data_IF_030163789976
#
_entry.id   IF_030163789976
#
_cell.length_a   1.000
_cell.length_b   1.000
_cell.length_c   1.000
_cell.angle_alpha   90.00
_cell.angle_beta   90.00
_cell.angle_gamma   90.00
#
_symmetry.space_group_name_H-M   'P 1'
#
loop_
_entity.id
_entity.type
_entity.pdbx_description
1 polymer ?
#
# COMPACT_ATOMS: atom_id res chain seq x y z
N UNK A 1 -21.24 -38.46 10.24
CA UNK A 1 -20.98 -37.48 10.12
C UNK A 1 -22.14 -36.56 9.08
N UNK A 2 -22.52 -35.75 9.76
CA UNK A 2 -24.21 -35.18 8.64
C UNK A 2 -23.55 -34.32 7.36
N UNK A 3 -24.23 -33.86 6.38
CA UNK A 3 -23.28 -33.47 4.86
C UNK A 3 -24.98 -32.79 4.37
N UNK A 4 -24.26 -31.46 4.20
CA UNK A 4 -25.15 -30.68 3.69
C UNK A 4 -24.77 -29.82 2.44
N UNK A 5 -25.74 -29.38 1.50
CA UNK A 5 -25.48 -28.73 0.20
C UNK A 5 -25.75 -27.86 0.20
N UNK A 6 -24.68 -26.55 0.36
CA UNK A 6 -24.79 -24.99 0.54
C UNK A 6 -25.31 -24.89 -0.98
N UNK A 7 -26.74 -24.37 -0.73
CA UNK A 7 -27.31 -23.52 -2.03
C UNK A 7 -26.88 -22.15 -1.97
N UNK A 8 -26.75 -21.44 -3.58
CA UNK A 8 -26.66 -20.38 -3.44
C UNK A 8 -26.68 -19.89 -5.28
N UNK A 9 -27.61 -18.58 -5.83
CA UNK A 9 -27.29 -18.25 -6.72
C UNK A 9 -25.99 -18.21 -7.59
N UNK A 10 -25.62 -18.77 -8.66
CA UNK A 10 -24.27 -18.16 -9.52
C UNK A 10 -24.02 -16.93 -9.56
N UNK A 11 -23.23 -15.76 -9.77
CA UNK A 11 -23.14 -14.31 -9.98
C UNK A 11 -23.52 -14.30 -11.23
N UNK A 12 -24.11 -13.10 -11.19
CA UNK A 12 -24.14 -13.15 -13.14
C UNK A 12 -23.36 -12.92 -13.75
N UNK A 13 -22.87 -13.82 -15.08
CA UNK A 13 -21.72 -13.55 -15.86
C UNK A 13 -21.32 -11.93 -16.37
N UNK A 14 -22.39 -11.02 -16.84
CA UNK A 14 -22.65 -10.14 -16.86
C UNK A 14 -21.56 -8.98 -16.02
N UNK A 15 -21.59 -9.31 -14.87
CA UNK A 15 -20.56 -8.54 -13.54
C UNK A 15 -19.21 -9.27 -13.68
N UNK A 16 -18.41 -7.66 -14.28
CA UNK A 16 -16.71 -7.60 -14.34
C UNK A 16 -16.24 -7.23 -13.48
N UNK A 17 -15.33 -8.28 -13.09
CA UNK A 17 -14.21 -7.44 -12.07
C UNK A 17 -14.27 -6.23 -11.50
N UNK A 18 -13.94 -4.78 -13.03
CA UNK A 18 -13.76 -3.26 -12.55
C UNK A 18 -15.31 -2.97 -11.76
N UNK A 19 -16.29 -4.04 -12.03
CA UNK A 19 -17.67 -3.53 -11.24
C UNK A 19 -17.76 -3.48 -9.80
N UNK A 20 -16.54 -4.61 -9.17
CA UNK A 20 -16.57 -4.25 -7.71
C UNK A 20 -15.70 -3.43 -7.28
N UNK A 21 -15.20 -1.96 -8.17
CA UNK A 21 -14.17 -1.29 -7.50
C UNK A 21 -14.62 0.26 -8.23
N UNK A 22 -16.18 0.56 -7.63
CA UNK A 22 -16.80 1.85 -9.00
C UNK A 22 -16.15 3.02 -8.47
N UNK A 23 -15.94 3.84 -9.13
CA UNK A 23 -15.19 5.79 -9.34
C UNK A 23 -15.11 5.85 -7.67
N UNK A 24 -14.01 6.49 -8.18
CA UNK A 24 -13.61 7.51 -6.31
C UNK A 24 -14.47 8.45 -6.09
N UNK A 25 -15.16 7.90 -4.69
CA UNK A 25 -16.79 8.96 -4.03
C UNK A 25 -15.58 9.40 -2.72
N UNK A 26 -15.07 10.68 -3.57
CA UNK A 26 -14.74 11.29 -2.09
C UNK A 26 -15.52 10.95 -0.82
N UNK A 27 -14.71 10.78 -0.14
CA UNK A 27 -15.30 10.06 1.65
C UNK A 27 -15.96 10.98 2.44
N UNK A 28 -15.77 12.34 2.01
CA UNK A 28 -16.39 13.31 2.04
C UNK A 28 -17.54 14.08 1.97
N UNK A 29 -17.54 13.56 0.66
CA UNK A 29 -19.25 13.65 0.09
C UNK A 29 -20.19 12.93 0.49
N UNK A 30 -20.96 13.64 1.38
CA UNK A 30 -22.28 12.59 1.94
C UNK A 30 -23.34 12.25 1.17
N UNK A 31 -22.96 12.30 -0.19
CA UNK A 31 -24.51 12.35 -1.08
C UNK A 31 -24.43 11.44 -2.14
N UNK A 32 -23.38 10.48 -2.39
CA UNK A 32 -23.36 9.40 -3.41
C UNK A 32 -22.42 8.14 -2.59
N UNK A 33 -23.31 7.62 -2.17
CA UNK A 33 -23.32 6.38 -2.20
C UNK A 33 -22.96 5.26 -3.16
N UNK A 34 -21.36 4.82 -3.09
CA UNK A 34 -20.88 4.07 -4.38
C UNK A 34 -22.14 3.11 -4.63
N UNK A 35 -22.57 2.75 -5.81
CA UNK A 35 -23.41 1.65 -6.57
C UNK A 35 -22.43 0.25 -6.76
N UNK A 36 -22.73 -0.48 -5.72
CA UNK A 36 -21.66 -1.79 -5.26
C UNK A 36 -22.04 -3.01 -5.93
N UNK A 37 -22.18 -3.64 -7.14
CA UNK A 37 -22.68 -5.05 -7.43
C UNK A 37 -23.06 -5.99 -5.83
N UNK A 38 -24.00 -6.38 -6.52
CA UNK A 38 -24.54 -8.03 -5.22
C UNK A 38 -24.33 -8.58 -5.76
N UNK A 39 -23.22 -9.70 -5.43
CA UNK A 39 -22.72 -10.89 -5.48
C UNK A 39 -24.16 -11.86 -4.40
N UNK A 40 -24.43 -12.68 -5.15
CA UNK A 40 -25.54 -13.55 -3.97
C UNK A 40 -24.72 -14.20 -3.80
N UNK A 41 -25.24 -14.25 -2.28
CA UNK A 41 -24.77 -15.43 -1.17
C UNK A 41 -25.88 -16.19 -0.43
N UNK A 42 -25.58 -17.47 0.11
CA UNK A 42 -26.47 -18.39 0.72
C UNK A 42 -27.21 -17.97 1.99
N UNK A 43 -28.37 -18.44 2.36
CA UNK A 43 -28.61 -17.92 3.63
C UNK A 43 -28.13 -18.62 4.74
N UNK A 44 -27.19 -18.03 5.32
CA UNK A 44 -25.87 -18.42 6.48
C UNK A 44 -26.23 -18.80 7.13
N UNK A 45 -27.41 -18.73 7.77
CA UNK A 45 -28.25 -18.98 8.90
C UNK A 45 -28.31 -20.75 8.92
N UNK A 46 -29.22 -21.34 8.03
CA UNK A 46 -29.07 -22.45 7.47
C UNK A 46 -27.71 -23.38 8.00
N UNK A 47 -26.64 -23.19 7.71
CA UNK A 47 -25.30 -23.68 7.49
C UNK A 47 -24.93 -23.24 9.29
N UNK A 48 -25.19 -23.58 10.34
CA UNK A 48 -24.58 -23.56 11.21
C UNK A 48 -23.58 -24.43 12.14
N UNK A 49 -22.64 -24.13 12.77
CA UNK A 49 -21.50 -25.51 13.42
C UNK A 49 -21.23 -26.30 12.74
N UNK A 50 -20.54 -25.26 11.30
CA UNK A 50 -19.84 -26.49 10.15
C UNK A 50 -18.42 -26.80 11.11
N UNK A 51 -17.37 -27.87 10.81
CA UNK A 51 -16.84 -28.65 11.08
C UNK A 51 -15.89 -28.69 10.12
N UNK A 52 -16.21 -28.85 8.91
CA UNK A 52 -15.74 -28.52 7.83
C UNK A 52 -16.30 -27.74 6.34
N UNK A 53 -16.14 -27.14 5.45
CA UNK A 53 -16.60 -26.52 4.18
C UNK A 53 -15.49 -26.92 3.23
N UNK A 54 -16.25 -27.90 2.18
CA UNK A 54 -15.77 -28.65 0.70
C UNK A 54 -16.47 -27.36 -0.46
N UNK A 55 -15.32 -27.44 -1.07
CA UNK A 55 -16.27 -26.85 -2.35
C UNK A 55 -15.00 -26.99 -3.35
N UNK A 56 -15.51 -26.34 -4.58
CA UNK A 56 -15.27 -26.89 -6.31
C UNK A 56 -14.82 -25.17 -6.40
N UNK A 57 -13.82 -24.68 -6.42
CA UNK A 57 -13.14 -23.56 -6.79
C UNK A 57 -13.44 -23.50 -8.55
N UNK A 58 -13.82 -23.06 -8.96
CA UNK A 58 -14.19 -22.41 -10.53
C UNK A 58 -12.96 -21.93 -10.72
N UNK A 59 -12.65 -22.21 -12.43
CA UNK A 59 -11.37 -22.12 -12.67
C UNK A 59 -12.05 -21.54 -14.28
N UNK A 60 -12.22 -20.19 -14.67
CA UNK A 60 -12.10 -19.43 -15.58
C UNK A 60 -10.67 -18.25 -15.80
N UNK A 61 -10.28 -18.79 -17.13
CA UNK A 61 -8.81 -18.14 -17.45
C UNK A 61 -9.11 -16.58 -17.66
N UNK A 62 -9.28 -15.88 -17.02
CA UNK A 62 -9.55 -14.34 -17.29
C UNK A 62 -8.49 -13.77 -16.03
N UNK A 63 -7.80 -12.93 -17.04
CA UNK A 63 -6.22 -12.26 -16.38
C UNK A 63 -5.44 -13.92 -15.69
N UNK A 64 -4.29 -13.54 -14.94
CA UNK A 64 -3.43 -14.51 -14.64
C UNK A 64 -4.07 -15.37 -13.45
N UNK A 65 -4.05 -16.59 -14.15
CA UNK A 65 -4.54 -17.77 -13.39
C UNK A 65 -6.47 -17.71 -12.87
N UNK A 66 -6.40 -16.75 -13.63
CA UNK A 66 -8.13 -17.05 -13.22
C UNK A 66 -8.38 -15.60 -12.35
N UNK A 67 -7.05 -14.75 -12.04
CA UNK A 67 -7.20 -14.19 -10.76
C UNK A 67 -8.58 -13.38 -10.47
N UNK A 68 -8.98 -12.50 -11.71
CA UNK A 68 -10.04 -11.56 -11.78
C UNK A 68 -11.42 -12.49 -12.30
N UNK A 69 -11.92 -14.12 -11.61
CA UNK A 69 -12.65 -14.60 -12.09
C UNK A 69 -13.79 -13.97 -10.73
N UNK A 70 -15.26 -13.21 -10.91
CA UNK A 70 -16.06 -13.50 -10.03
C UNK A 70 -16.77 -14.24 -9.47
N UNK A 71 -16.79 -15.36 -10.07
CA UNK A 71 -17.48 -16.51 -9.63
C UNK A 71 -16.62 -17.14 -8.98
N UNK A 72 -15.37 -16.90 -8.92
CA UNK A 72 -14.16 -17.81 -8.45
C UNK A 72 -14.29 -16.79 -7.14
N UNK A 73 -14.81 -15.57 -7.06
CA UNK A 73 -14.20 -14.66 -6.04
C UNK A 73 -15.66 -15.16 -4.73
N UNK A 74 -16.89 -15.07 -5.66
CA UNK A 74 -17.84 -15.72 -4.94
C UNK A 74 -17.78 -16.94 -4.27
N UNK A 75 -17.67 -18.01 -4.63
CA UNK A 75 -17.35 -19.31 -4.13
C UNK A 75 -16.36 -18.90 -2.86
N UNK A 76 -15.52 -18.42 -2.86
CA UNK A 76 -14.00 -17.73 -2.21
C UNK A 76 -14.69 -17.32 -0.67
N UNK A 77 -15.52 -16.20 -1.29
CA UNK A 77 -16.19 -15.85 -0.36
C UNK A 77 -17.37 -16.64 0.53
N UNK A 78 -18.25 -17.13 -0.26
CA UNK A 78 -18.99 -18.19 0.62
C UNK A 78 -18.22 -19.30 0.97
N UNK A 79 -17.35 -19.52 1.18
CA UNK A 79 -16.59 -20.44 1.98
C UNK A 79 -16.11 -19.91 3.20
N UNK A 80 -15.71 -18.41 2.95
CA UNK A 80 -15.06 -17.93 4.33
C UNK A 80 -16.39 -17.30 5.17
N UNK A 81 -17.47 -17.19 4.17
CA UNK A 81 -18.41 -16.14 5.62
C UNK A 81 -18.46 -17.74 6.44
N UNK A 82 -19.07 -19.00 5.59
CA UNK A 82 -19.25 -20.17 6.13
C UNK A 82 -18.55 -20.84 7.48
N UNK A 83 -17.11 -20.26 7.28
CA UNK A 83 -16.18 -20.66 8.54
C UNK A 83 -15.92 -20.07 9.18
N UNK A 84 -15.91 -18.72 9.13
CA UNK A 84 -16.05 -17.48 9.84
C UNK A 84 -17.78 -17.86 11.16
N UNK A 85 -18.91 -18.06 10.25
CA UNK A 85 -20.03 -17.91 11.73
C UNK A 85 -19.87 -19.47 11.95
N UNK A 86 -19.18 -20.36 11.23
CA UNK A 86 -19.44 -21.58 12.24
C UNK A 86 -18.17 -21.66 12.98
N UNK A 87 -17.34 -20.84 13.01
CA UNK A 87 -16.19 -20.94 14.16
C UNK A 87 -17.03 -19.84 15.74
N UNK A 88 -18.50 -19.37 15.14
CA UNK A 88 -18.78 -18.38 16.27
C UNK A 88 -18.20 -17.94 17.19
N UNK A 89 -18.91 -17.72 18.45
CA UNK A 89 -17.60 -16.92 19.65
C UNK A 89 -16.88 -17.78 20.07
N UNK A 90 -16.95 -19.30 19.81
CA UNK A 90 -15.58 -19.85 20.73
C UNK A 90 -14.71 -20.00 19.76
N UNK A 91 -13.57 -19.13 20.45
CA UNK A 91 -11.99 -18.88 20.00
C UNK A 91 -10.92 -19.88 19.82
N UNK A 92 -11.76 -21.55 20.08
CA UNK A 92 -10.98 -22.66 20.32
C UNK A 92 -11.72 -23.72 18.89
N UNK A 93 -13.00 -23.12 18.68
CA UNK A 93 -13.13 -24.20 17.77
C UNK A 93 -12.64 -24.29 16.62
N UNK A 94 -12.24 -25.33 15.76
CA UNK A 94 -11.12 -25.51 14.70
C UNK A 94 -12.33 -25.89 13.73
N UNK A 95 -12.36 -25.15 12.49
CA UNK A 95 -13.08 -25.21 11.15
C UNK A 95 -11.89 -25.19 10.17
N UNK A 96 -12.63 -25.85 9.26
CA UNK A 96 -11.69 -26.52 7.72
C UNK A 96 -11.99 -26.47 6.42
N UNK A 97 -11.30 -26.02 6.07
CA UNK A 97 -11.57 -25.84 4.28
C UNK A 97 -11.02 -26.61 3.53
N UNK A 98 -11.60 -27.25 2.23
CA UNK A 98 -11.26 -27.94 1.43
C UNK A 98 -11.29 -27.53 0.42
N UNK A 99 -10.92 -26.94 -0.68
CA UNK A 99 -10.75 -26.47 -1.63
C UNK A 99 -10.63 -27.44 -2.80
N UNK A 100 -11.23 -27.41 -4.02
CA UNK A 100 -10.73 -28.22 -5.28
C UNK A 100 -10.69 -27.22 -6.20
N UNK A 101 -10.03 -27.58 -7.14
CA UNK A 101 -9.61 -26.86 -8.32
C UNK A 101 -8.24 -26.75 -9.02
N UNK A 102 -8.06 -26.45 -10.49
CA UNK A 102 -6.92 -26.34 -10.90
C UNK A 102 -6.37 -24.72 -10.51
N UNK A 103 -7.17 -23.47 -10.26
CA UNK A 103 -6.69 -22.58 -9.95
C UNK A 103 -6.60 -22.41 -8.69
N UNK A 104 -6.55 -22.71 -7.61
CA UNK A 104 -6.70 -23.05 -6.16
C UNK A 104 -7.54 -21.79 -5.74
N UNK A 105 -7.47 -21.56 -4.09
CA UNK A 105 -8.38 -20.85 -3.85
C UNK A 105 -7.74 -19.11 -3.91
N UNK A 106 -7.81 -18.11 -3.52
CA UNK A 106 -7.63 -17.07 -3.28
C UNK A 106 -6.56 -16.53 -2.31
N UNK A 107 -5.47 -16.20 -2.94
CA UNK A 107 -4.64 -16.49 -1.49
C UNK A 107 -4.81 -15.11 -0.55
N UNK A 108 -5.22 -14.18 -1.33
CA UNK A 108 -5.72 -12.90 -0.17
C UNK A 108 -6.93 -12.90 0.05
N UNK A 109 -7.69 -14.42 0.46
CA UNK A 109 -8.46 -14.58 1.34
C UNK A 109 -8.11 -15.66 2.43
N UNK A 110 -7.30 -16.52 1.49
CA UNK A 110 -6.94 -17.88 2.25
C UNK A 110 -5.40 -17.94 2.61
N UNK A 111 -5.18 -17.13 3.42
CA UNK A 111 -3.91 -17.00 3.72
C UNK A 111 -2.55 -18.18 3.79
N UNK A 112 -1.36 -18.21 2.91
CA UNK A 112 -0.77 -19.28 2.92
C UNK A 112 -0.24 -20.00 4.41
N UNK A 113 -0.22 -19.18 5.37
CA UNK A 113 0.22 -19.45 6.60
C UNK A 113 -0.96 -20.83 7.44
N UNK A 114 -2.24 -20.42 6.76
CA UNK A 114 -3.21 -21.59 7.05
C UNK A 114 -3.37 -22.71 6.60
N UNK A 115 -2.48 -22.86 5.09
CA UNK A 115 -2.40 -24.18 4.48
C UNK A 115 -2.09 -25.35 5.08
N UNK A 116 -2.61 -26.07 5.09
CA UNK A 116 -2.58 -27.64 5.57
C UNK A 116 -1.36 -28.50 4.98
N UNK A 117 -2.22 -28.43 3.74
CA UNK A 117 -2.03 -29.24 2.85
C UNK A 117 -2.14 -28.60 1.20
N UNK A 118 -1.40 -28.86 0.27
CA UNK A 118 -1.44 -28.89 -1.15
C UNK A 118 -1.34 -29.54 -1.89
N UNK A 119 -2.02 -30.87 -2.73
CA UNK A 119 -1.84 -31.57 -3.22
C UNK A 119 -2.49 -31.33 -4.90
N UNK A 120 -1.91 -31.13 -5.97
CA UNK A 120 -2.13 -31.02 -7.28
C UNK A 120 -3.22 -30.21 -7.28
N UNK A 121 -4.53 -30.19 -7.31
CA UNK A 121 -5.82 -29.61 -7.33
C UNK A 121 -6.43 -29.73 -6.34
N UNK A 122 -5.70 -30.27 -5.04
CA UNK A 122 -6.38 -29.73 -3.69
C UNK A 122 -5.91 -29.34 -2.94
N UNK A 123 -6.71 -27.84 -1.93
CA UNK A 123 -6.07 -27.31 -1.14
C UNK A 123 -6.88 -27.60 0.36
N UNK A 124 -6.09 -27.59 1.18
CA UNK A 124 -6.46 -27.64 2.46
C UNK A 124 -6.17 -26.75 3.87
N UNK A 125 -7.11 -26.30 4.31
CA UNK A 125 -6.64 -24.95 5.21
C UNK A 125 -7.30 -25.35 6.56
N UNK A 126 -6.36 -24.69 7.17
CA UNK A 126 -7.05 -24.45 8.99
C UNK A 126 -7.23 -22.66 9.24
N UNK A 127 -7.98 -21.63 8.84
CA UNK A 127 -7.73 -20.42 8.72
C UNK A 127 -7.73 -20.14 10.48
N UNK A 128 -7.19 -18.67 10.45
CA UNK A 128 -6.72 -18.24 11.70
C UNK A 128 -8.26 -17.27 11.02
N UNK A 129 -9.34 -17.61 12.42
CA UNK A 129 -10.70 -16.76 11.52
C UNK A 129 -10.80 -15.77 11.80
N UNK A 130 -9.99 -15.00 13.07
CA UNK A 130 -10.50 -13.70 13.51
C UNK A 130 -10.01 -12.90 12.40
N UNK A 131 -8.38 -13.02 11.64
CA UNK A 131 -8.23 -12.30 10.12
C UNK A 131 -9.00 -12.52 9.03
N UNK A 132 -9.52 -13.93 9.10
CA UNK A 132 -10.32 -14.33 7.98
C UNK A 132 -11.62 -13.47 7.87
N UNK A 133 -12.43 -12.95 9.42
CA UNK A 133 -13.61 -12.60 9.71
C UNK A 133 -13.22 -11.09 9.35
N UNK A 134 -12.01 -10.41 9.97
CA UNK A 134 -11.35 -9.53 9.05
C UNK A 134 -11.64 -8.46 7.52
N UNK A 135 -10.81 -10.22 6.79
CA UNK A 135 -10.81 -9.71 5.56
C UNK A 135 -12.36 -9.75 4.90
N UNK A 136 -13.14 -10.33 4.71
CA UNK A 136 -14.71 -10.68 4.86
C UNK A 136 -15.29 -9.74 4.68
N UNK A 137 -15.31 -8.93 5.96
CA UNK A 137 -15.96 -7.79 6.56
C UNK A 137 -15.34 -6.34 6.20
N UNK A 138 -14.01 -6.03 5.57
CA UNK A 138 -13.68 -4.98 5.47
C UNK A 138 -13.94 -4.43 3.69
N UNK A 139 -14.39 -3.54 3.20
CA UNK A 139 -14.66 -2.90 1.78
C UNK A 139 -13.59 -3.47 1.25
N UNK A 140 -14.13 -4.03 -0.23
CA UNK A 140 -13.41 -3.71 -1.51
C UNK A 140 -13.07 -3.18 -2.12
N UNK A 141 -12.21 -2.10 -2.57
CA UNK A 141 -12.30 -1.16 -3.44
C UNK A 141 -13.40 -0.18 -2.18
N UNK A 142 -14.09 0.12 -3.14
CA UNK A 142 -15.07 1.19 -2.26
C UNK A 142 -16.65 0.27 -2.04
N UNK A 143 -16.26 -1.14 -2.11
CA UNK A 143 -17.71 -2.09 -2.30
C UNK A 143 -17.31 -3.16 -1.01
N UNK A 144 -18.17 -3.14 -0.35
CA UNK A 144 -18.44 -3.89 0.95
C UNK A 144 -19.39 -5.16 0.37
N UNK A 145 -18.63 -6.54 -0.09
CA UNK A 145 -19.50 -7.33 -1.14
C UNK A 145 -19.42 -8.90 -0.25
N UNK A 146 -19.09 -8.16 1.37
CA UNK A 146 -19.57 -9.52 2.05
C UNK A 146 -20.37 -8.82 3.01
N UNK A 147 -21.79 -9.78 3.88
CA UNK A 147 -23.18 -9.56 4.51
C UNK A 147 -22.24 -8.79 5.74
N UNK A 148 -22.41 -7.42 6.30
CA UNK A 148 -21.84 -7.39 7.61
C UNK A 148 -22.16 -8.03 8.46
N UNK A 149 -21.07 -8.17 9.18
CA UNK A 149 -22.01 -8.84 11.05
C UNK A 149 -22.34 -8.01 12.15
N UNK A 150 -21.62 -6.48 11.80
CA UNK A 150 -21.93 -5.40 12.25
C UNK A 150 -21.85 -4.31 11.71
N UNK A 151 -23.02 -3.51 11.77
CA UNK A 151 -23.43 -1.68 11.52
C UNK A 151 -21.94 -1.02 11.37
N UNK A 152 -21.19 -1.22 10.14
CA UNK A 152 -19.84 -0.22 9.81
C UNK A 152 -18.56 -1.11 10.27
N UNK A 153 -17.58 -0.88 9.70
CA UNK A 153 -16.39 -1.74 10.26
C UNK A 153 -15.34 -0.34 11.36
N UNK A 154 -16.31 0.18 11.91
CA UNK A 154 -15.75 1.41 13.04
C UNK A 154 -16.25 0.72 14.34
N UNK A 155 -17.17 -0.29 14.25
CA UNK A 155 -17.34 -1.52 15.44
C UNK A 155 -15.88 -2.79 15.42
N UNK A 156 -15.44 -3.16 14.17
CA UNK A 156 -14.47 -3.96 14.28
C UNK A 156 -13.29 -2.95 14.64
N UNK A 157 -13.01 -1.79 14.66
CA UNK A 157 -11.57 -1.03 14.98
C UNK A 157 -11.87 -1.47 16.61
N UNK A 158 -13.04 -1.05 17.12
CA UNK A 158 -13.28 -1.16 18.94
C UNK A 158 -13.07 -2.29 19.47
N UNK A 159 -13.91 -3.55 18.74
CA UNK A 159 -13.95 -4.90 19.16
C UNK A 159 -12.24 -5.38 18.87
N UNK A 160 -11.80 -5.35 18.06
CA UNK A 160 -10.13 -5.84 17.71
C UNK A 160 -9.00 -5.52 19.04
N UNK A 161 -9.25 -4.43 19.67
CA UNK A 161 -8.20 -3.80 20.43
C UNK A 161 -8.62 -4.34 21.60
N UNK A 162 -9.56 -4.70 22.00
CA UNK A 162 -9.79 -5.23 23.48
C UNK A 162 -9.96 -6.40 23.37
N UNK A 163 -9.90 -7.14 22.77
CA UNK A 163 -9.91 -9.08 22.75
C UNK A 163 -8.26 -9.38 22.84
N UNK A 164 -7.65 -8.70 22.74
CA UNK A 164 -5.91 -9.24 22.16
C UNK A 164 -5.09 -9.09 23.31
N UNK A 165 -5.04 -10.51 23.99
CA UNK A 165 -4.08 -10.80 25.51
C UNK A 165 -2.80 -10.45 25.01
N UNK A 166 -2.32 -10.43 23.52
CA UNK A 166 -1.20 -10.28 22.89
C UNK A 166 -0.82 -8.85 21.61
N UNK A 167 -0.29 -7.77 22.49
CA UNK A 167 0.27 -6.66 21.47
C UNK A 167 0.74 -6.52 20.34
N UNK A 168 0.01 -6.64 18.94
CA UNK A 168 0.74 -6.81 17.87
C UNK A 168 1.66 -6.17 17.32
N UNK A 169 2.92 -6.93 17.09
CA UNK A 169 4.50 -6.36 16.39
C UNK A 169 4.12 -5.46 15.70
N UNK A 170 4.21 -4.03 15.62
CA UNK A 170 3.78 -3.65 14.36
C UNK A 170 4.96 -2.16 14.30
N UNK A 171 5.15 -1.94 12.59
CA UNK A 171 6.13 -1.25 12.51
C UNK A 171 5.70 -0.53 11.08
N UNK A 172 6.06 0.67 10.66
CA UNK A 172 6.54 1.37 9.35
C UNK A 172 7.61 1.03 8.84
N UNK A 173 7.70 0.98 7.79
CA UNK A 173 8.62 0.19 7.01
C UNK A 173 9.07 1.09 5.50
N UNK A 174 10.41 1.33 5.27
CA UNK A 174 11.07 2.37 4.25
C UNK A 174 11.91 1.52 3.99
N UNK A 175 12.13 1.46 2.21
CA UNK A 175 12.90 1.07 1.08
C UNK A 175 14.01 2.09 0.86
N UNK A 176 15.48 1.74 0.72
CA UNK A 176 16.02 2.86 0.22
C UNK A 176 17.00 1.85 -0.42
N UNK A 177 17.45 1.63 -2.12
CA UNK A 177 18.06 0.87 -2.72
C UNK A 177 18.37 1.95 -3.50
N UNK A 178 20.03 1.12 -4.40
CA UNK A 178 20.65 1.75 -6.05
C UNK A 178 20.79 3.25 -6.09
N UNK A 179 21.09 4.43 -4.73
CA UNK A 179 21.34 5.47 -5.10
C UNK A 179 20.50 6.51 -3.04
N UNK A 180 21.58 6.98 -3.26
CA UNK A 180 22.00 8.10 -2.23
C UNK A 180 20.50 8.96 -1.79
N UNK A 181 20.06 9.53 -3.56
CA UNK A 181 19.13 10.19 -3.15
C UNK A 181 18.19 10.24 -2.69
N UNK A 182 17.95 9.56 -2.10
CA UNK A 182 16.35 9.44 -1.46
C UNK A 182 16.65 9.27 0.11
N UNK A 183 18.45 9.44 0.75
CA UNK A 183 18.61 9.17 2.04
C UNK A 183 17.77 10.63 2.84
N UNK A 184 17.61 11.81 2.30
CA UNK A 184 17.14 12.93 2.58
C UNK A 184 15.56 12.83 3.24
N UNK A 185 15.13 12.02 1.87
CA UNK A 185 13.32 11.73 1.93
C UNK A 185 13.43 10.82 3.02
N UNK A 186 13.81 9.89 3.57
CA UNK A 186 13.72 8.87 4.27
C UNK A 186 14.03 9.18 5.75
N UNK A 187 14.82 10.22 6.22
CA UNK A 187 15.12 10.97 7.21
C UNK A 187 13.68 11.79 7.49
N UNK A 188 13.22 12.36 6.69
CA UNK A 188 12.05 13.42 6.64
C UNK A 188 10.55 12.62 7.27
N UNK A 189 10.69 11.56 6.76
CA UNK A 189 9.73 10.33 6.42
C UNK A 189 9.71 9.64 8.25
N UNK A 190 10.96 9.23 8.59
CA UNK A 190 11.18 9.17 10.07
C UNK A 190 10.60 10.25 10.82
N UNK A 191 11.06 11.18 10.68
CA UNK A 191 11.12 12.37 11.47
C UNK A 191 9.56 13.06 11.31
N UNK A 192 8.65 12.78 10.49
CA UNK A 192 7.27 13.30 10.24
C UNK A 192 6.70 12.59 11.02
N UNK A 193 6.79 11.18 10.33
CA UNK A 193 5.92 9.67 11.85
C UNK A 193 6.63 10.29 13.35
N UNK A 194 7.64 10.53 14.06
CA UNK A 194 7.63 10.85 15.46
C UNK A 194 7.25 12.19 15.61
N UNK A 195 7.05 12.89 14.91
CA UNK A 195 6.14 13.84 14.97
C UNK A 195 5.19 13.97 15.43
N UNK A 196 4.30 12.94 14.34
CA UNK A 196 2.79 12.60 15.32
C UNK A 196 2.27 11.99 16.36
N UNK A 197 3.33 11.74 17.24
CA UNK A 197 3.53 10.60 18.30
C UNK A 197 3.54 9.34 18.35
N UNK A 198 3.60 8.63 16.46
CA UNK A 198 3.73 7.28 16.82
C UNK A 198 4.69 6.67 17.32
N UNK A 199 4.52 5.47 18.46
CA UNK A 199 5.45 4.58 19.26
C UNK A 199 5.93 3.70 18.50
N UNK A 200 5.43 3.12 17.03
CA UNK A 200 5.94 2.10 16.38
C UNK A 200 7.04 2.48 15.83
N UNK A 201 7.53 0.72 15.83
CA UNK A 201 9.25 0.91 15.34
C UNK A 201 9.00 1.75 13.54
N UNK A 202 10.27 2.36 13.36
CA UNK A 202 11.07 2.46 12.45
C UNK A 202 11.71 1.41 11.65
N UNK A 203 11.14 1.03 10.68
CA UNK A 203 12.45 -0.26 10.38
C UNK A 203 12.51 0.24 8.83
N UNK A 204 14.00 0.29 8.23
CA UNK A 204 14.18 0.71 7.01
C UNK A 204 15.31 -0.40 6.79
N UNK A 205 14.88 -0.64 5.18
CA UNK A 205 15.54 -2.03 4.20
C UNK A 205 16.10 -1.18 3.40
N UNK A 206 17.66 -1.39 3.47
CA UNK A 206 18.98 -0.67 2.71
C UNK A 206 19.52 -2.13 2.24
N UNK A 207 20.37 -1.71 1.02
CA UNK A 207 20.64 -1.83 0.44
C UNK A 207 22.45 -1.25 0.08
N UNK A 208 23.61 -2.35 -0.35
CA UNK A 208 25.30 -1.67 0.13
C UNK A 208 25.52 -0.68 -0.68
N UNK A 209 24.26 -0.06 -1.61
CA UNK A 209 24.57 1.39 -2.28
C UNK A 209 24.44 2.16 -1.20
N UNK A 210 23.75 2.58 0.08
CA UNK A 210 23.65 3.80 0.71
C UNK A 210 24.75 3.43 1.74
N UNK A 211 25.46 4.46 1.57
CA UNK A 211 26.76 4.59 2.43
C UNK A 211 26.80 4.74 4.15
N UNK A 212 28.08 4.12 4.63
CA UNK A 212 27.83 4.13 5.89
C UNK A 212 27.22 5.32 6.72
N UNK A 213 28.07 6.17 6.15
CA UNK A 213 27.73 7.87 6.44
C UNK A 213 25.90 8.33 6.71
N UNK A 214 25.53 7.62 5.53
CA UNK A 214 23.63 7.92 5.09
C UNK A 214 23.36 7.02 6.09
N UNK A 215 23.82 5.64 6.25
CA UNK A 215 23.21 4.83 7.18
C UNK A 215 23.20 4.99 8.90
N UNK A 216 23.94 5.90 8.88
CA UNK A 216 24.24 6.80 10.88
C UNK A 216 23.33 7.67 10.83
N UNK A 217 23.41 8.95 9.67
CA UNK A 217 21.73 9.50 9.86
C UNK A 217 20.76 8.92 9.72
N UNK A 218 20.41 8.21 9.15
CA UNK A 218 19.13 7.33 9.05
C UNK A 218 18.80 6.50 10.41
N UNK A 219 19.86 5.70 10.97
CA UNK A 219 19.84 5.65 12.16
C UNK A 219 19.20 6.86 13.63
N UNK A 220 20.63 7.52 13.42
CA UNK A 220 20.22 9.05 14.23
C UNK A 220 18.34 9.16 14.12
N UNK A 221 17.61 8.95 12.84
CA UNK A 221 16.96 10.03 12.14
C UNK A 221 15.12 8.76 13.15
N UNK A 222 16.19 7.64 13.59
CA UNK A 222 14.87 7.09 14.54
C UNK A 222 14.83 5.36 13.70
N UNK A 223 15.53 5.17 12.43
CA UNK A 223 15.40 4.02 11.89
C UNK A 223 16.16 2.62 12.32
N UNK A 224 15.47 1.76 12.34
CA UNK A 224 16.17 0.13 12.73
C UNK A 224 16.57 -0.03 10.90
N UNK A 225 18.28 -0.03 10.85
CA UNK A 225 18.03 -0.61 9.56
C UNK A 225 18.49 -1.82 9.66
N UNK A 226 17.71 -2.94 8.46
CA UNK A 226 18.14 -4.06 8.16
C UNK A 226 18.57 -3.86 6.72
N UNK A 227 19.78 -4.90 6.67
CA UNK A 227 20.73 -4.69 5.31
C UNK A 227 19.71 -5.78 4.31
N UNK A 228 19.34 -5.47 2.92
CA UNK A 228 18.70 -6.32 2.21
C UNK A 228 19.66 -6.65 0.51
N UNK A 229 19.75 -8.01 -0.01
CA UNK A 229 20.29 -7.73 -1.24
C UNK A 229 18.80 -7.57 -2.46
N UNK A 230 19.24 -6.44 -3.12
CA UNK A 230 18.35 -5.88 -4.21
C UNK A 230 17.66 -6.81 -4.82
N UNK A 231 16.07 -7.23 -5.76
CA UNK A 231 15.82 -7.77 -6.34
C UNK A 231 15.03 -7.33 -7.36
N UNK A 232 15.76 -7.70 -8.72
CA UNK A 232 15.61 -6.69 -9.86
C UNK A 232 14.53 -7.42 -10.65
N UNK A 233 13.92 -6.12 -11.11
CA UNK A 233 12.17 -6.23 -12.08
C UNK A 233 13.13 -6.85 -13.31
N UNK A 234 12.46 -8.29 -13.19
CA UNK A 234 12.14 -8.65 -14.94
C UNK A 234 11.99 -8.09 -15.92
N UNK A 235 10.76 -7.07 -15.74
CA UNK A 235 10.64 -6.40 -16.47
C UNK A 235 10.85 -5.06 -17.00
N UNK A 236 11.92 -4.99 -16.21
CA UNK A 236 12.22 -3.43 -16.20
C UNK A 236 13.38 -3.27 -17.13
N UNK A 237 13.96 -2.23 -18.06
CA UNK A 237 14.92 -2.66 -18.95
C UNK A 237 16.26 -1.86 -17.54
N UNK A 238 17.46 -2.20 -18.12
CA UNK A 238 19.03 -1.93 -17.62
C UNK A 238 19.04 -0.70 -17.33
N UNK A 239 19.09 -0.22 -15.94
CA UNK A 239 19.48 0.66 -15.87
C UNK A 239 18.35 2.21 -15.73
N UNK A 240 17.08 1.64 -15.62
CA UNK A 240 15.67 2.13 -15.40
C UNK A 240 15.29 2.55 -14.11
N UNK A 241 15.12 3.65 -13.79
CA UNK A 241 14.37 4.59 -12.85
C UNK A 241 13.50 2.57 -11.66
N UNK A 242 13.34 2.06 -12.27
CA UNK A 242 12.20 0.45 -11.35
C UNK A 242 12.92 -0.51 -11.51
N UNK A 243 14.47 -0.51 -12.04
CA UNK A 243 14.87 -1.61 -12.17
C UNK A 243 14.76 -2.00 -11.38
N UNK A 244 15.10 -1.98 -9.95
CA UNK A 244 15.22 -2.51 -8.42
C UNK A 244 14.37 -2.40 -7.50
N UNK A 245 13.17 -1.30 -7.70
CA UNK A 245 11.86 -1.70 -7.28
C UNK A 245 11.32 -2.98 -6.82
N UNK A 246 11.56 -4.08 -7.20
CA UNK A 246 11.18 -5.14 -6.56
C UNK A 246 11.95 -5.51 -5.38
N UNK A 247 12.77 -5.11 -5.03
CA UNK A 247 13.84 -5.39 -3.52
C UNK A 247 11.98 -4.34 -2.52
N UNK A 248 11.56 -3.84 -2.80
CA UNK A 248 9.99 -3.56 -2.05
C UNK A 248 9.49 -5.23 -1.42
N UNK A 249 9.81 -5.99 -1.98
CA UNK A 249 9.19 -7.64 -1.93
C UNK A 249 9.71 -8.21 -0.56
N UNK A 250 11.23 -7.18 -0.11
CA UNK A 250 11.85 -7.74 1.24
C UNK A 250 10.70 -7.76 2.24
N UNK A 251 9.82 -7.04 2.18
CA UNK A 251 8.98 -6.66 3.45
C UNK A 251 8.47 -7.37 4.12
N UNK A 252 8.14 -8.82 3.22
CA UNK A 252 7.60 -9.82 3.43
C UNK A 252 8.22 -10.86 3.90
N UNK A 253 9.56 -10.45 3.79
CA UNK A 253 10.47 -10.95 4.89
C UNK A 253 10.50 -11.28 6.28
N UNK A 254 10.03 -9.30 6.74
CA UNK A 254 10.06 -9.25 7.98
C UNK A 254 9.11 -9.77 9.37
N UNK A 255 9.86 -10.93 9.24
CA UNK A 255 8.75 -12.13 10.39
C UNK A 255 9.04 -11.68 12.50
N UNK A 256 9.71 -10.83 12.19
CA UNK A 256 9.91 -9.70 13.81
C UNK A 256 8.45 -8.75 13.81
N UNK A 257 8.07 -9.17 12.63
CA UNK A 257 6.59 -8.03 12.92
C UNK A 257 5.08 -8.96 12.56
N UNK A 258 3.76 -8.59 13.32
CA UNK A 258 2.86 -9.34 13.29
C UNK A 258 2.45 -8.35 11.65
N UNK A 259 2.52 -7.32 11.24
CA UNK A 259 2.00 -6.26 10.54
C UNK A 259 3.18 -4.77 10.22
N UNK A 260 2.96 -4.50 9.05
CA UNK A 260 4.27 -2.85 8.61
C UNK A 260 2.86 -2.63 7.64
N UNK A 261 3.15 -1.03 8.15
CA UNK A 261 2.74 -0.26 6.59
C UNK A 261 3.95 0.19 6.15
N UNK A 262 3.93 -0.46 4.95
CA UNK A 262 5.26 0.21 4.56
C UNK A 262 4.61 1.63 3.54
N UNK A 263 6.04 2.52 3.81
CA UNK A 263 5.82 4.29 2.82
C UNK A 263 6.86 4.00 2.15
N UNK A 264 6.60 4.82 1.13
CA UNK A 264 7.93 5.37 0.06
C UNK A 264 8.63 6.42 0.76
N UNK A 265 9.97 6.46 0.65
CA UNK A 265 10.74 7.51 1.19
C UNK A 265 10.58 8.98 0.80
N UNK A 266 9.60 8.96 0.11
CA UNK A 266 9.38 10.63 -0.60
C UNK A 266 7.82 10.90 -0.12
N UNK A 267 7.59 10.15 0.69
CA UNK A 267 6.19 10.86 1.72
C UNK A 267 6.42 11.61 2.54
N UNK A 268 5.44 12.67 3.46
CA UNK A 268 5.36 13.07 4.51
C UNK A 268 4.30 12.47 5.33
N UNK A 269 4.56 12.39 6.99
CA UNK A 269 3.01 12.12 7.40
C UNK A 269 3.18 13.35 8.36
N UNK A 270 1.39 13.57 8.16
CA UNK A 270 1.07 14.72 8.76
C UNK A 270 0.30 14.67 10.10
N UNK A 271 0.16 13.44 10.20
CA UNK A 271 -1.39 13.02 11.07
C UNK A 271 -0.72 11.38 11.37
N UNK A 272 -1.07 11.00 12.68
CA UNK A 272 -1.31 9.92 12.74
C UNK A 272 -2.01 8.66 12.41
N UNK A 273 -1.53 7.97 11.68
CA UNK A 273 -1.79 6.60 11.06
C UNK A 273 -1.79 5.45 12.10
N UNK A 274 -1.01 5.32 12.80
CA UNK A 274 -1.50 3.99 13.63
C UNK A 274 -2.93 3.09 13.31
N UNK A 275 -3.83 3.99 13.83
CA UNK A 275 -5.46 3.50 13.40
C UNK A 275 -5.21 2.33 12.16
N UNK A 276 -4.98 2.55 11.23
CA UNK A 276 -4.84 1.61 10.16
C UNK A 276 -4.07 0.48 10.13
N UNK A 277 -3.14 0.21 11.08
CA UNK A 277 -2.50 -1.23 10.93
C UNK A 277 -4.10 -2.00 11.90
N UNK A 278 -4.83 -1.98 11.70
CA UNK A 278 -6.28 -2.46 12.44
C UNK A 278 -6.36 -3.28 10.83
N UNK A 279 -6.53 -2.55 10.05
CA UNK A 279 -6.87 -3.28 8.06
C UNK A 279 -6.25 -4.43 7.86
N UNK A 280 -6.73 -5.57 7.36
CA UNK A 280 -5.95 -6.42 6.71
C UNK A 280 -4.79 -5.88 5.74
N UNK A 281 -4.18 -7.33 5.46
CA UNK A 281 -3.44 -7.23 4.21
C UNK A 281 -4.25 -7.51 2.65
N UNK A 282 -4.02 -6.91 1.70
CA UNK A 282 -3.73 -5.51 1.39
C UNK A 282 -4.28 -4.44 1.07
N UNK A 283 -3.92 -3.66 2.20
CA UNK A 283 -4.82 -2.21 2.35
C UNK A 283 -4.27 -1.04 1.74
N UNK A 284 -4.45 -0.46 0.95
CA UNK A 284 -3.80 0.77 0.08
C UNK A 284 -4.68 1.72 -0.31
N UNK A 285 -4.74 2.78 -1.17
CA UNK A 285 -5.33 3.76 -1.54
C UNK A 285 -5.26 3.68 -3.45
N UNK A 286 -6.25 4.11 -3.81
CA UNK A 286 -6.96 3.93 -4.95
C UNK A 286 -5.36 4.63 -5.45
N UNK A 287 -5.30 4.16 -6.83
CA UNK A 287 -4.42 4.73 -8.16
C UNK A 287 -4.74 5.06 -9.41
N UNK A 288 -5.75 4.12 -9.57
CA UNK A 288 -6.66 4.32 -11.06
C UNK A 288 -7.65 3.58 -10.74
N UNK A 289 -9.00 3.52 -11.22
CA UNK A 289 -10.14 2.39 -11.26
C UNK A 289 -9.76 1.31 -9.72
N UNK A 290 -9.53 0.11 -10.76
CA UNK A 290 -9.14 -1.03 -9.65
C UNK A 290 -7.34 -1.93 -9.51
N UNK A 291 -6.95 -0.49 -9.43
CA UNK A 291 -5.28 -0.33 -9.26
C UNK A 291 -4.89 0.34 -8.10
N UNK A 292 -4.42 -0.43 -7.09
CA UNK A 292 -4.05 0.48 -6.00
C UNK A 292 -2.73 0.82 -6.19
N UNK A 293 -2.44 1.83 -5.36
CA UNK A 293 -1.23 3.23 -5.79
C UNK A 293 -0.37 2.14 -4.12
N UNK A 294 1.09 1.38 -4.70
CA UNK A 294 1.87 0.58 -3.87
C UNK A 294 3.05 1.74 -2.83
N UNK A 295 3.13 2.74 -2.90
CA UNK A 295 3.55 3.77 -2.67
C UNK A 295 3.32 3.90 -0.59
N UNK A 296 2.28 3.29 -0.47
CA UNK A 296 1.79 3.40 0.99
C UNK A 296 0.33 2.05 0.85
N UNK A 297 1.01 1.32 1.93
CA UNK A 297 0.36 -0.79 1.64
C UNK A 297 0.46 -1.07 3.24
N UNK A 298 -0.51 -1.87 3.92
CA UNK A 298 -0.43 -2.41 4.28
C UNK A 298 0.52 -3.70 4.25
N UNK A 299 0.98 -4.28 5.18
CA UNK A 299 1.47 -5.69 4.41
C UNK A 299 1.73 -6.46 5.95
N UNK A 300 1.43 -8.20 6.00
CA UNK A 300 1.64 -9.31 6.95
C UNK A 300 2.59 -9.89 5.98
N UNK A 301 4.16 -9.54 7.08
CA UNK A 301 5.10 -10.25 6.80
C UNK A 301 4.98 -11.68 6.95
N UNK A 302 4.84 -12.61 5.55
CA UNK A 302 4.77 -13.80 5.57
C UNK A 302 6.00 -14.48 4.51
N UNK A 303 6.89 -15.62 4.83
CA UNK A 303 7.65 -16.44 4.25
C UNK A 303 7.50 -17.87 3.09
N UNK A 304 5.80 -17.66 3.10
CA UNK A 304 5.30 -18.43 2.11
C UNK A 304 4.88 -17.21 1.08
N UNK A 305 4.37 -16.08 1.67
CA UNK A 305 3.80 -15.19 0.59
C UNK A 305 5.35 -14.50 -0.34
N UNK A 306 6.40 -13.93 0.00
CA UNK A 306 7.70 -14.21 -0.31
C UNK A 306 8.03 -14.54 -1.07
N UNK A 307 8.11 -16.21 -1.07
CA UNK A 307 8.47 -17.38 -1.77
C UNK A 307 7.59 -17.61 -2.98
N UNK A 308 6.09 -17.53 -3.29
CA UNK A 308 5.46 -17.64 -4.05
C UNK A 308 5.25 -15.90 -4.81
N UNK A 309 5.64 -14.96 -4.32
CA UNK A 309 5.58 -13.57 -5.32
C UNK A 309 7.38 -13.82 -5.87
N UNK A 310 8.22 -14.30 -5.25
CA UNK A 310 9.61 -14.69 -5.77
C UNK A 310 9.49 -15.90 -6.95
N UNK A 311 8.55 -16.83 -6.57
CA UNK A 311 8.16 -17.58 -7.97
C UNK A 311 7.74 -16.76 -9.14
N UNK A 312 6.27 -15.95 -9.07
CA UNK A 312 5.72 -15.40 -9.85
C UNK A 312 6.50 -14.33 -10.29
N UNK A 313 7.37 -13.84 -10.08
CA UNK A 313 8.21 -12.75 -10.81
C UNK A 313 8.59 -12.70 -11.95
N UNK A 314 8.78 -13.71 -12.61
CA UNK A 314 8.98 -13.93 -14.11
C UNK A 314 7.56 -14.28 -14.93
N UNK A 315 6.55 -14.88 -14.45
CA UNK A 315 5.64 -15.22 -15.15
C UNK A 315 4.41 -14.55 -14.98
N UNK A 316 4.31 -13.54 -13.76
CA UNK A 316 3.59 -12.32 -13.67
C UNK A 316 3.97 -11.05 -14.24
N UNK A 317 3.48 -10.17 -15.60
CA UNK A 317 3.87 -9.26 -15.82
C UNK A 317 3.56 -7.55 -15.06
N UNK A 318 4.16 -6.74 -15.22
CA UNK A 318 4.13 -5.71 -14.74
C UNK A 318 3.86 -4.58 -15.37
N UNK A 319 2.68 -3.54 -15.82
CA UNK A 319 2.41 -3.01 -16.17
C UNK A 319 3.28 -1.73 -16.85
N UNK A 320 3.93 -1.32 -15.81
CA UNK A 320 5.05 0.09 -15.08
C UNK A 320 6.97 -0.75 -15.20
N UNK A 321 6.66 -1.88 -15.31
CA UNK A 321 8.02 -2.62 -14.94
C UNK A 321 8.51 -2.67 -13.62
N UNK A 322 7.60 -2.18 -12.86
CA UNK A 322 8.25 -2.13 -11.35
C UNK A 322 7.18 -2.93 -10.23
N UNK A 323 7.68 -2.24 -9.48
CA UNK A 323 6.84 -3.25 -8.17
C UNK A 323 5.38 -2.67 -8.23
N UNK A 324 4.61 -1.49 -8.68
CA UNK A 324 3.27 -1.21 -8.63
C UNK A 324 2.30 -2.04 -9.54
N UNK A 325 3.05 -2.29 -10.75
CA UNK A 325 2.66 -3.01 -11.64
C UNK A 325 2.50 -4.74 -11.73
N UNK A 326 3.66 -5.36 -10.62
CA UNK A 326 3.52 -7.01 -10.36
C UNK A 326 2.74 -6.84 -9.53
N UNK A 327 2.51 -6.12 -8.09
CA UNK A 327 1.86 -6.04 -6.91
C UNK A 327 0.32 -6.18 -7.41
N UNK A 328 -0.12 -5.35 -8.28
CA UNK A 328 -1.50 -5.67 -8.54
C UNK A 328 -1.77 -6.45 -9.70
N UNK A 329 -0.92 -7.03 -9.90
CA UNK A 329 -1.45 -8.34 -10.93
C UNK A 329 -1.66 -9.77 -9.60
N UNK A 330 -0.41 -9.75 -8.76
CA UNK A 330 -0.47 -10.54 -7.14
C UNK A 330 -1.72 -10.34 -6.50
N UNK A 331 -2.07 -9.30 -6.36
CA UNK A 331 -2.90 -8.93 -5.34
C UNK A 331 -4.16 -8.55 -5.77
N UNK A 332 -5.36 -8.93 -6.31
CA UNK A 332 -6.54 -8.29 -7.45
C UNK A 332 -7.38 -7.87 -6.50
N UNK A 333 -7.78 -8.94 -4.89
CA UNK A 333 -8.50 -8.65 -4.36
C UNK A 333 -8.09 -7.45 -2.70
N UNK A 334 -7.85 -5.96 -2.74
CA UNK A 334 -7.09 -5.68 -2.03
C UNK A 334 -8.49 -4.48 -1.51
N UNK A 335 -8.13 -3.85 -0.44
CA UNK A 335 -9.22 -3.33 0.48
C UNK A 335 -8.59 -1.65 0.42
N UNK A 336 -9.65 -0.85 0.36
CA UNK A 336 -9.32 0.63 0.02
C UNK A 336 -9.05 1.06 1.09
N UNK A 337 -7.73 1.62 1.50
CA UNK A 337 -8.48 3.13 2.25
C UNK A 337 -8.57 4.62 1.83
N UNK A 338 -8.56 5.31 2.59
CA UNK A 338 -9.11 6.74 2.82
C UNK A 338 -8.15 7.78 1.34
N UNK A 339 -8.28 8.77 0.32
CA UNK A 339 -7.77 8.97 0.11
C UNK A 339 -6.80 10.05 0.29
N UNK A 340 -7.05 10.15 1.80
CA UNK A 340 -6.41 11.42 2.35
C UNK A 340 -4.56 10.99 2.91
N UNK A 341 -5.04 9.11 2.89
CA UNK A 341 -3.76 8.53 3.58
C UNK A 341 -2.43 8.18 2.21
N UNK A 342 -2.52 8.64 0.82
CA UNK A 342 -1.77 8.58 0.31
C UNK A 342 -2.07 9.66 -0.97
N UNK A 343 -2.41 11.45 -0.19
CA UNK A 343 -2.65 12.60 -1.34
C UNK A 343 -1.31 13.02 -2.18
N UNK A 344 -1.43 12.01 -3.65
CA UNK A 344 -0.33 12.77 -4.59
C UNK A 344 -0.37 13.95 -5.00
N UNK A 345 0.60 14.34 -5.07
CA UNK A 345 1.33 15.78 -5.40
C UNK A 345 1.29 15.99 -6.99
N UNK A 346 0.23 16.10 -7.30
CA UNK A 346 -0.02 16.57 -8.65
C UNK A 346 -1.39 17.09 -8.93
N UNK A 347 -1.38 18.11 -10.01
CA UNK A 347 -2.19 19.42 -10.25
C UNK A 347 -2.86 19.31 -11.53
N UNK A 348 -3.60 18.31 -12.73
CA UNK A 348 -3.77 18.21 -14.04
C UNK A 348 -4.34 19.20 -14.44
N UNK A 349 -5.45 19.30 -13.70
CA UNK A 349 -6.37 20.47 -14.62
C UNK A 349 -6.89 22.02 -13.23
N UNK A 350 -6.00 21.81 -12.13
CA UNK A 350 -6.63 22.62 -11.14
C UNK A 350 -5.57 24.00 -11.19
N UNK A 351 -6.83 25.70 -11.17
CA UNK A 351 -6.18 26.89 -11.07
C UNK A 351 -5.76 26.84 -9.50
N UNK A 352 -6.06 25.29 -8.50
CA UNK A 352 -5.96 25.55 -7.17
C UNK A 352 -4.80 24.76 -7.18
N UNK A 353 -3.90 24.95 -6.73
CA UNK A 353 -2.71 23.49 -6.45
C UNK A 353 -2.28 23.76 -5.02
N UNK A 354 -3.42 23.62 -3.99
CA UNK A 354 -3.29 23.59 -2.43
C UNK A 354 -3.40 21.83 -2.20
N UNK A 355 -3.15 21.55 -1.17
CA UNK A 355 -2.91 20.59 -0.60
C UNK A 355 -4.47 19.85 -0.04
N UNK A 356 -5.23 18.83 0.32
CA UNK A 356 -6.36 19.46 1.84
C UNK A 356 -5.39 19.20 2.85
N UNK A 357 -5.93 20.34 3.53
CA UNK A 357 -5.54 20.68 4.89
C UNK A 357 -5.72 18.97 5.86
N UNK A 358 -6.64 17.99 5.93
CA UNK A 358 -6.77 16.90 6.53
C UNK A 358 -5.94 15.81 6.09
N UNK A 359 -5.40 15.93 4.78
CA UNK A 359 -4.63 14.82 4.55
C UNK A 359 -3.64 14.39 5.65
N UNK A 360 -3.74 13.25 5.88
CA UNK A 360 -3.02 12.22 6.66
C UNK A 360 -1.15 12.46 5.97
N UNK A 361 -1.17 11.73 4.63
CA UNK A 361 0.22 12.06 4.52
C UNK A 361 0.11 12.84 3.09
N UNK A 362 1.61 13.20 2.03
CA UNK A 362 1.24 13.27 1.34
C UNK A 362 2.37 12.89 0.21
N UNK A 363 2.30 12.19 -1.11
CA UNK A 363 3.50 11.73 -1.67
C UNK A 363 3.41 13.30 -2.94
N UNK A 364 5.44 13.30 -2.68
CA UNK A 364 6.11 14.16 -3.14
C UNK A 364 6.51 13.20 -4.73
N UNK A 365 5.46 13.48 -5.68
CA UNK A 365 5.50 13.60 -7.33
C UNK A 365 6.36 14.23 -7.97
N UNK A 366 7.10 14.14 -8.75
CA UNK A 366 7.92 14.85 -9.71
C UNK A 366 9.41 15.42 -8.61
N UNK A 367 10.17 16.11 -9.08
CA UNK A 367 11.05 16.92 -8.02
C UNK A 367 10.74 16.89 -6.84
N UNK A 368 11.53 16.31 -5.89
CA UNK A 368 11.80 16.07 -4.96
C UNK A 368 12.16 17.57 -3.57
N UNK A 369 11.03 17.72 -2.94
CA UNK A 369 11.78 18.75 -2.03
C UNK A 369 12.66 19.39 -1.31
N UNK A 370 13.36 18.03 -1.56
CA UNK A 370 15.00 18.19 -0.84
C UNK A 370 15.90 18.68 -1.94
N UNK A 371 15.56 18.13 -2.96
CA UNK A 371 16.10 18.67 -4.33
C UNK A 371 15.92 19.54 -4.94
N UNK A 372 15.11 20.59 -4.46
CA UNK A 372 14.95 21.88 -4.91
C UNK A 372 15.19 23.21 -3.47
N UNK A 373 15.33 23.96 -4.18
CA UNK A 373 15.52 25.24 -3.03
C UNK A 373 14.15 25.18 -1.93
N UNK A 374 14.70 25.72 -0.90
CA UNK A 374 13.69 25.96 -0.13
C UNK A 374 12.82 27.10 -0.09
N UNK A 375 12.88 28.31 -1.06
CA UNK A 375 12.25 29.24 -1.36
C UNK A 375 11.53 28.97 -2.56
N UNK A 376 11.02 28.06 -3.24
CA UNK A 376 10.12 27.70 -3.83
C UNK A 376 10.04 26.55 -4.75
N UNK A 377 8.92 25.76 -4.89
CA UNK A 377 8.82 24.55 -5.69
C UNK A 377 9.45 24.32 -6.91
N UNK A 378 10.65 24.00 -7.25
CA UNK A 378 11.24 23.82 -8.44
C UNK A 378 10.61 23.18 -9.59
N UNK A 379 9.37 22.12 -9.68
CA UNK A 379 8.77 21.65 -10.40
C UNK A 379 8.12 22.75 -11.61
N UNK A 380 8.01 23.94 -10.85
CA UNK A 380 7.47 25.50 -11.55
C UNK A 380 8.12 25.88 -12.78
N UNK A 381 9.81 25.02 -12.94
CA UNK A 381 10.96 25.61 -13.79
C UNK A 381 11.00 24.65 -14.83
N UNK A 382 9.95 23.84 -14.45
CA UNK A 382 9.96 22.80 -15.65
C UNK A 382 8.40 22.09 -16.24
N UNK A 383 8.29 22.60 -17.83
CA UNK A 383 7.65 22.65 -18.32
C UNK A 383 6.24 21.45 -18.00
N UNK A 384 7.12 19.98 -18.10
CA UNK A 384 6.81 18.77 -17.74
C UNK A 384 6.32 18.34 -16.35
N UNK A 385 7.29 19.30 -15.56
CA UNK A 385 7.08 18.87 -14.22
C UNK A 385 5.65 19.47 -13.33
N UNK A 386 5.24 20.86 -14.07
CA UNK A 386 4.50 22.00 -13.60
C UNK A 386 3.25 21.16 -12.83
N UNK A 387 3.07 20.18 -13.61
CA UNK A 387 1.72 19.16 -12.95
C UNK A 387 2.05 18.74 -11.85
N UNK A 388 3.25 18.46 -11.43
CA UNK A 388 3.37 18.23 -9.76
C UNK A 388 3.74 19.65 -9.01
N UNK A 389 3.92 20.70 -9.21
CA UNK A 389 4.21 21.84 -8.59
C UNK A 389 2.95 22.27 -7.74
N UNK A 390 3.33 22.71 -6.59
CA UNK A 390 2.57 23.47 -5.75
C UNK A 390 3.50 24.30 -4.39
N UNK A 391 3.26 25.32 -4.40
CA UNK A 391 3.57 25.64 -3.35
C UNK A 391 3.48 25.51 -1.70
N UNK A 392 2.61 25.04 -1.40
CA UNK A 392 1.94 24.80 -0.36
C UNK A 392 2.08 22.92 0.28
N UNK A 393 2.67 22.25 -0.44
CA UNK A 393 3.29 21.26 -0.77
C UNK A 393 4.42 21.73 -0.27
N UNK A 394 5.05 22.05 -0.86
CA UNK A 394 6.81 22.38 -0.82
C UNK A 394 6.68 22.90 0.28
N UNK A 395 5.98 24.22 1.33
CA UNK A 395 6.06 24.60 2.34
C UNK A 395 5.71 23.77 3.81
N UNK A 396 4.99 22.33 3.39
CA UNK A 396 4.88 21.71 4.43
C UNK A 396 5.41 20.75 4.95
N UNK A 397 6.18 20.40 3.22
CA UNK A 397 8.02 19.01 3.37
C UNK A 397 9.07 20.32 4.55
N UNK A 398 9.17 21.68 4.17
CA UNK A 398 9.82 22.62 4.93
C UNK A 398 9.71 22.86 6.01
N UNK A 399 8.00 22.60 6.73
CA UNK A 399 7.83 22.63 8.08
C UNK A 399 8.56 21.54 8.68
N UNK A 400 8.71 20.27 8.24
CA UNK A 400 8.89 18.79 9.03
C UNK A 400 10.30 18.99 8.85
N UNK A 401 10.95 19.46 7.76
CA UNK A 401 12.33 19.66 7.91
C UNK A 401 12.58 20.83 8.97
N UNK A 402 12.33 22.19 9.08
CA UNK A 402 12.83 22.89 10.24
C UNK A 402 12.63 22.58 11.52
N UNK A 403 11.20 21.28 11.65
CA UNK A 403 11.23 20.66 13.14
C UNK A 403 12.32 19.77 13.40
N UNK A 404 13.34 19.03 12.44
CA UNK A 404 14.72 18.48 12.75
C UNK A 404 15.32 18.22 13.32
N UNK A 405 15.93 17.79 14.08
CA UNK A 405 17.28 18.29 15.08
C UNK A 405 18.67 18.10 13.83
N UNK A 406 19.21 19.34 14.12
CA UNK A 406 20.40 20.04 13.61
C UNK A 406 21.32 19.24 12.67
N UNK A 407 21.50 17.72 13.73
CA UNK A 407 22.18 16.93 13.14
C UNK A 407 21.87 16.03 11.90
N UNK A 408 20.37 16.17 11.93
CA UNK A 408 20.00 15.50 10.85
C UNK A 408 20.01 16.46 9.42
N UNK A 409 20.03 17.47 9.65
CA UNK A 409 19.85 18.52 8.20
C UNK A 409 20.89 18.68 7.64
N UNK A 410 22.27 17.80 7.66
CA UNK A 410 23.18 18.09 6.90
C UNK A 410 23.48 16.87 5.98
N UNK A 411 22.16 15.72 6.11
CA UNK A 411 21.87 14.67 5.31
C UNK A 411 21.09 15.32 4.21
N UNK A 412 20.69 16.62 4.06
CA UNK A 412 19.76 16.67 3.39
C UNK A 412 20.47 17.91 2.63
N UNK A 413 21.91 18.06 2.83
CA UNK A 413 22.41 19.41 1.83
C UNK A 413 21.68 19.30 0.23
N UNK A 414 22.17 20.38 0.08
CA UNK A 414 22.04 20.54 -2.01
C UNK A 414 23.23 20.18 -2.51
N UNK A 415 23.50 19.10 -2.99
CA UNK A 415 24.39 19.11 -4.05
C UNK A 415 24.93 20.04 -4.85
N UNK A 416 26.46 20.48 -5.20
CA UNK A 416 26.46 21.21 -6.61
C UNK A 416 26.07 20.74 -7.87
N UNK A 417 26.15 19.79 -7.86
CA UNK A 417 25.45 19.09 -9.00
C UNK A 417 24.07 19.36 -9.02
N UNK A 418 23.05 19.39 -7.94
CA UNK A 418 21.59 19.77 -8.12
C UNK A 418 21.71 21.30 -8.31
N UNK A 419 22.11 22.23 -7.39
CA UNK A 419 22.37 23.37 -7.70
C UNK A 419 22.49 23.66 -9.21
N UNK A 420 23.61 22.88 -9.70
CA UNK A 420 24.05 23.55 -11.06
C UNK A 420 22.66 23.07 -12.05
N UNK A 421 21.64 22.10 -11.64
CA UNK A 421 20.73 21.30 -12.58
C UNK A 421 19.26 22.47 -12.06
N UNK A 422 19.45 23.26 -10.92
CA UNK A 422 17.77 23.94 -10.96
C UNK A 422 18.57 25.21 -11.29
N UNK A 423 19.73 25.96 -11.19
CA UNK A 423 20.35 26.92 -11.84
C UNK A 423 19.97 26.99 -13.60
N UNK A 424 20.12 25.86 -13.86
CA UNK A 424 19.99 25.50 -16.00
C UNK A 424 18.36 25.54 -16.14
N UNK A 425 17.54 24.64 -15.23
CA UNK A 425 16.21 25.01 -15.43
C UNK A 425 15.63 26.06 -15.15
N UNK A 426 15.66 26.98 -14.09
CA UNK A 426 15.48 28.70 -13.98
C UNK A 426 15.88 29.17 -14.95
N UNK A 427 17.03 29.03 -15.70
CA UNK A 427 17.50 30.10 -17.16
C UNK A 427 16.48 29.98 -17.91
N UNK A 428 16.24 28.07 -18.30
CA UNK A 428 15.20 28.04 -19.06
C UNK A 428 14.01 28.61 -19.01
N UNK A 429 13.13 28.48 -17.63
CA UNK A 429 12.25 29.12 -17.18
C UNK A 429 12.26 30.93 -18.14
N UNK A 430 13.14 31.20 -17.25
CA UNK A 430 13.70 32.86 -17.37
C UNK A 430 13.65 33.09 -19.10
N UNK A 431 13.74 32.02 -19.98
CA UNK A 431 13.93 32.38 -21.54
C UNK A 431 12.71 32.42 -22.00
N UNK A 432 11.90 31.25 -21.52
CA UNK A 432 10.62 30.23 -21.79
C UNK A 432 9.77 31.94 -21.51
N UNK A 433 9.80 32.68 -20.86
CA UNK A 433 9.05 33.74 -19.91
C UNK A 433 7.48 32.98 -19.36
N UNK A 434 8.09 31.74 -18.67
CA UNK A 434 7.17 31.16 -17.84
C UNK A 434 5.95 32.10 -16.92
N UNK A 435 4.50 31.65 -17.41
CA UNK A 435 4.52 32.77 -16.87
C UNK A 435 3.59 32.76 -15.08
N UNK A 436 4.02 31.42 -14.75
CA UNK A 436 4.07 31.60 -13.36
C UNK A 436 4.83 32.39 -12.13
N UNK A 437 6.27 32.83 -12.61
CA UNK A 437 7.24 33.71 -12.38
C UNK A 437 7.83 32.93 -11.36
N UNK A 438 8.01 31.90 -10.54
CA UNK A 438 8.71 31.29 -10.27
C UNK A 438 10.51 30.96 -9.95
N UNK A 439 10.73 32.02 -11.13
CA UNK A 439 11.92 31.79 -11.79
C UNK A 439 12.53 33.12 -11.21
N UNK A 440 11.64 34.02 -10.84
CA UNK A 440 11.62 35.21 -10.41
C UNK A 440 11.98 35.65 -8.76
N UNK A 441 11.99 34.39 -8.27
CA UNK A 441 11.83 34.73 -6.52
C UNK A 441 13.35 34.23 -6.22
N UNK A 442 13.82 35.45 -5.58
CA UNK A 442 15.32 35.27 -4.92
C UNK A 442 14.95 34.04 -4.23
N UNK A 443 16.63 33.33 -4.13
CA UNK A 443 17.08 32.28 -3.56
C UNK A 443 17.78 32.79 -2.45
N UNK A 444 17.51 32.46 -1.39
CA UNK A 444 17.82 32.79 -0.24
C UNK A 444 18.56 30.74 0.82
N UNK A 445 18.44 30.25 -0.11
CA UNK A 445 18.19 28.96 0.53
C UNK A 445 19.62 28.73 0.97
N UNK A 446 20.13 28.46 2.44
CA UNK A 446 21.37 28.10 2.90
C UNK A 446 22.37 26.93 3.26
N UNK A 447 21.72 25.97 2.22
CA UNK A 447 22.07 24.82 1.85
C UNK A 447 23.21 25.24 0.47
N UNK A 448 22.74 25.82 -0.12
CA UNK A 448 23.36 26.33 -1.37
C UNK A 448 24.78 27.20 -0.95
N UNK A 449 25.87 26.20 -1.53
CA UNK A 449 26.88 26.36 -1.28
C UNK A 449 27.40 27.96 -1.94
N UNK A 450 27.51 28.79 -0.94
CA UNK A 450 28.05 30.31 -1.80
C UNK A 450 29.69 29.77 -2.33
N UNK A 451 29.96 29.61 -3.48
CA UNK A 451 31.84 29.33 -3.91
C UNK A 451 31.78 30.78 -3.73
#
# INVERSE_FOLDING_TARGET
METFDVKFPKVSDKLKWKDLFPEWIDENEASAKPKCPEIPMPVFEEYEELDAVVAKVPCKHVGVDGSRDVFRLQVNLVVANLLVRSGGWNKNRRVYAVLIGDCGPMWEIFRCEDMLLHEENLWVYKPELEKLKQKILMPVGSCQLALPFSKQGQEIQKNYSKTLFYKPREAYVTVLHSSEAYVCGAIALAQSIIQTNSTRDLVLLADDSISPKSLHGLRAAGWKIKKIKRIRSPHAKKNAYNEWNYSKLRIWQLKDYDKVIFIDSDFVVFRNIDKFFSYPELSATGNDGYIFNSGVMIVEPSKCKFQNLMKKRFEVGSYNGGDQGFLNEMFVWWHRWPSKLNTLKIFRNSRHRNLPDDSYTVHYLGLKPWTCYKDYDCNWDKVESQKFASDSAHERWWKVYKKMPMALREYCALTPEMDARIIKWRKKAKKANLLDGHWRIPVKDSRRLTY
#
